data_IF_727932398137
#
_entry.id   IF_727932398137
#
_cell.length_a   1.000
_cell.length_b   1.000
_cell.length_c   1.000
_cell.angle_alpha   90.00
_cell.angle_beta   90.00
_cell.angle_gamma   90.00
#
_symmetry.space_group_name_H-M   'P 1'
#
loop_
_entity.id
_entity.type
_entity.pdbx_description
1 polymer ?
#
# COMPACT_ATOMS: atom_id res chain seq x y z
N UNK A 1 -4.95 -11.66 13.24
CA UNK A 1 -5.28 -10.97 12.50
C UNK A 1 -4.29 -10.68 11.07
N UNK A 2 -4.84 -11.14 9.60
CA UNK A 2 -4.02 -10.44 8.63
C UNK A 2 -4.59 -9.38 7.46
N UNK A 3 -3.40 -8.74 7.19
CA UNK A 3 -3.71 -7.53 6.58
C UNK A 3 -2.80 -7.86 5.58
N UNK A 4 -2.97 -7.70 4.46
CA UNK A 4 -2.05 -7.84 3.21
C UNK A 4 -1.98 -6.20 2.46
N UNK A 5 -0.96 -5.99 1.47
CA UNK A 5 -0.64 -4.36 0.90
C UNK A 5 -0.32 -5.18 -0.47
N UNK A 6 -0.92 -3.92 -1.27
CA UNK A 6 -0.07 -4.13 -2.82
C UNK A 6 0.65 -2.85 -3.18
N UNK A 7 2.08 -3.49 -3.25
CA UNK A 7 3.08 -2.32 -3.78
C UNK A 7 3.02 -1.62 -4.92
N UNK A 8 3.17 0.05 -4.65
CA UNK A 8 3.28 0.98 -5.91
C UNK A 8 3.45 0.29 -7.53
N UNK A 9 4.46 -0.68 -7.37
CA UNK A 9 4.60 -1.07 -8.85
C UNK A 9 3.32 -2.18 -8.78
N UNK A 10 3.12 -2.83 -8.86
CA UNK A 10 2.09 -3.75 -9.08
C UNK A 10 0.66 -3.40 -8.75
N UNK A 11 0.27 -2.34 -7.94
CA UNK A 11 -1.32 -1.86 -7.97
C UNK A 11 -2.26 -1.41 -9.25
N UNK A 12 -1.09 -1.34 -10.71
CA UNK A 12 -1.82 -1.30 -11.91
C UNK A 12 -2.50 -3.18 -12.65
N UNK A 13 -1.60 -4.17 -11.64
CA UNK A 13 -1.52 -5.47 -12.33
C UNK A 13 -2.94 -6.06 -11.67
N UNK A 14 -3.46 -6.62 -13.18
CA UNK A 14 -4.69 -7.50 -12.88
C UNK A 14 -4.83 -8.26 -12.00
N UNK A 15 -3.76 -9.44 -12.03
CA UNK A 15 -3.63 -10.71 -11.25
C UNK A 15 -3.67 -10.04 -9.76
N UNK A 16 -2.91 -9.17 -9.28
CA UNK A 16 -2.84 -8.35 -7.91
C UNK A 16 -4.57 -8.06 -7.37
N UNK A 17 -5.26 -7.14 -8.10
CA UNK A 17 -6.43 -6.92 -7.94
C UNK A 17 -7.37 -8.40 -8.24
N UNK A 18 -7.34 -9.17 -8.74
CA UNK A 18 -8.14 -10.46 -8.90
C UNK A 18 -7.85 -10.95 -7.44
N UNK A 19 -6.34 -11.57 -7.27
CA UNK A 19 -5.86 -12.21 -5.94
C UNK A 19 -6.81 -11.59 -4.40
N UNK A 20 -6.59 -10.05 -4.82
CA UNK A 20 -7.10 -9.45 -3.46
C UNK A 20 -8.83 -9.14 -3.63
N UNK A 21 -9.32 -9.60 -4.85
CA UNK A 21 -10.75 -9.82 -4.96
C UNK A 21 -11.11 -10.67 -3.64
N UNK A 22 -10.44 -12.50 -3.42
CA UNK A 22 -10.50 -13.42 -3.27
C UNK A 22 -10.08 -13.66 -1.71
N UNK A 23 -9.87 -13.22 -1.05
CA UNK A 23 -8.78 -12.66 0.56
C UNK A 23 -9.82 -11.87 1.16
N UNK A 24 -10.23 -12.74 2.46
CA UNK A 24 -10.98 -12.87 3.49
C UNK A 24 -10.43 -11.74 4.18
N UNK A 25 -9.52 -11.08 4.34
CA UNK A 25 -8.98 -9.43 4.96
C UNK A 25 -8.62 -8.62 4.39
N UNK A 26 -8.33 -7.88 4.87
CA UNK A 26 -8.40 -6.51 4.58
C UNK A 26 -6.95 -5.98 3.49
N UNK A 27 -7.23 -5.91 2.54
CA UNK A 27 -5.65 -5.48 1.73
C UNK A 27 -5.51 -3.47 1.28
N UNK A 28 -4.95 -3.23 1.44
CA UNK A 28 -4.38 -1.87 1.11
C UNK A 28 -3.54 -2.03 -0.02
N UNK A 29 -3.99 -0.82 -1.10
CA UNK A 29 -3.77 -0.56 -2.26
C UNK A 29 -2.32 0.37 -2.15
N UNK A 30 -1.08 0.90 -2.25
CA UNK A 30 -0.33 2.00 -2.23
C UNK A 30 -0.97 2.62 -3.95
N UNK A 31 -0.58 3.91 -3.81
CA UNK A 31 -0.63 4.52 -5.08
C UNK A 31 0.84 4.69 -5.67
N UNK A 32 0.67 4.91 -7.05
CA UNK A 32 1.78 4.71 -8.03
C UNK A 32 2.96 5.04 -7.48
N UNK A 33 4.17 5.10 -7.84
CA UNK A 33 5.52 5.48 -7.78
C UNK A 33 5.59 6.76 -7.85
N UNK A 34 5.06 7.19 -8.75
CA UNK A 34 5.23 8.61 -8.79
C UNK A 34 4.05 9.66 -8.74
N UNK A 35 3.40 8.86 -8.16
CA UNK A 35 2.16 9.50 -6.52
C UNK A 35 1.05 9.51 -7.44
N UNK A 36 0.59 9.03 -8.30
CA UNK A 36 -0.66 8.48 -9.06
C UNK A 36 -2.03 8.37 -7.94
N UNK A 37 -2.78 8.39 -7.36
CA UNK A 37 -3.97 7.99 -6.28
C UNK A 37 -4.73 7.33 -7.37
N UNK A 38 -5.11 7.80 -8.50
CA UNK A 38 -6.80 7.21 -9.21
C UNK A 38 -5.94 5.52 -9.39
N UNK A 39 -4.89 5.49 -9.50
CA UNK A 39 -4.51 4.26 -10.16
C UNK A 39 -4.84 2.90 -8.92
N UNK A 40 -4.82 3.45 -7.35
CA UNK A 40 -4.91 3.03 -6.50
C UNK A 40 -6.62 2.81 -6.14
N UNK A 41 -7.12 3.36 -6.08
CA UNK A 41 -8.64 3.85 -6.31
C UNK A 41 -9.55 2.56 -6.81
N UNK A 42 -8.83 2.86 -8.58
CA UNK A 42 -8.82 1.85 -9.82
C UNK A 42 -9.36 0.47 -9.14
N UNK A 43 -7.63 0.10 -8.10
CA UNK A 43 -7.76 -1.33 -7.90
C UNK A 43 -8.46 -1.57 -6.85
N UNK A 44 -9.03 -0.76 -5.60
CA UNK A 44 -9.88 -0.97 -5.03
C UNK A 44 -11.27 -1.28 -5.50
N UNK A 45 -11.93 -0.57 -6.57
CA UNK A 45 -13.01 -0.67 -7.38
C UNK A 45 -12.94 -1.96 -7.74
N UNK A 46 -11.88 -2.55 -8.26
CA UNK A 46 -11.19 -4.06 -9.20
C UNK A 46 -11.62 -5.08 -8.01
N UNK A 47 -10.71 -4.73 -7.14
CA UNK A 47 -10.74 -5.85 -6.41
C UNK A 47 -12.18 -5.97 -5.32
N UNK A 48 -13.15 -5.12 -5.37
CA UNK A 48 -13.84 -5.07 -4.72
C UNK A 48 -15.25 -5.80 -5.19
N UNK A 49 -14.85 -5.99 -6.69
CA UNK A 49 -16.15 -7.02 -7.44
C UNK A 49 -15.64 -8.29 -7.58
N UNK A 50 -16.77 -9.14 -8.38
CA UNK A 50 -16.18 -10.76 -8.15
C UNK A 50 -15.47 -10.90 -9.91
N UNK A 51 -14.58 -11.83 -10.12
CA UNK A 51 -13.39 -11.95 -10.83
C UNK A 51 -14.01 -13.17 -11.23
N UNK A 52 -13.52 -14.02 -12.03
CA UNK A 52 -13.51 -15.55 -12.53
C UNK A 52 -11.63 -15.52 -13.35
N UNK A 53 -11.05 -16.40 -13.01
CA UNK A 53 -9.42 -16.75 -13.58
C UNK A 53 -9.00 -18.21 -13.07
N UNK A 54 -8.36 -18.68 -14.18
CA UNK A 54 -7.97 -20.06 -14.05
C UNK A 54 -6.07 -19.55 -13.09
N UNK A 55 -6.67 -20.37 -11.60
CA UNK A 55 -5.61 -20.87 -10.95
C UNK A 55 -5.53 -22.56 -10.98
N UNK A 56 -4.87 -22.51 -9.87
CA UNK A 56 -4.23 -24.20 -9.11
C UNK A 56 -4.97 -24.55 -7.78
N UNK A 57 -6.10 -25.32 -7.82
CA UNK A 57 -6.48 -25.96 -6.86
C UNK A 57 -5.49 -26.11 -5.76
N UNK A 58 -5.54 -26.59 -4.18
CA UNK A 58 -4.69 -27.12 -3.40
C UNK A 58 -4.18 -28.65 -3.83
N UNK A 59 -4.96 -29.16 -4.92
CA UNK A 59 -4.90 -30.67 -5.26
C UNK A 59 -3.56 -30.76 -6.21
N UNK A 60 -3.52 -29.24 -6.80
CA UNK A 60 -2.42 -29.25 -7.94
C UNK A 60 -3.02 -29.05 -9.61
N UNK A 61 -4.51 -29.20 -9.40
CA UNK A 61 -5.23 -29.51 -10.85
C UNK A 61 -5.72 -27.99 -11.20
N UNK A 62 -5.90 -28.17 -12.62
CA UNK A 62 -5.90 -26.33 -12.86
C UNK A 62 -7.76 -25.91 -13.07
N UNK A 63 -7.87 -25.13 -12.53
CA UNK A 63 -9.19 -24.80 -12.07
C UNK A 63 -9.48 -22.95 -12.40
N UNK A 64 -11.26 -22.70 -13.01
CA UNK A 64 -11.64 -21.70 -12.35
C UNK A 64 -11.72 -21.06 -11.32
N UNK A 65 -11.32 -20.13 -10.99
CA UNK A 65 -11.61 -19.67 -9.63
C UNK A 65 -12.41 -18.26 -9.75
N UNK A 66 -13.77 -18.46 -9.16
CA UNK A 66 -14.52 -17.46 -9.06
C UNK A 66 -14.25 -16.82 -7.61
N UNK A 67 -14.22 -15.58 -7.52
CA UNK A 67 -14.05 -14.53 -5.98
C UNK A 67 -15.63 -13.84 -5.69
N UNK A 68 -15.41 -13.20 -4.79
CA UNK A 68 -16.72 -12.80 -4.98
C UNK A 68 -16.75 -11.51 -4.08
N UNK A 69 -15.27 -10.66 -4.59
CA UNK A 69 -15.00 -9.24 -4.17
C UNK A 69 -14.66 -9.34 -2.85
N UNK A 70 -13.55 -8.47 -2.29
CA UNK A 70 -12.99 -8.20 -1.05
C UNK A 70 -13.27 -6.37 -0.67
N UNK A 71 -14.59 -5.73 -0.33
CA UNK A 71 -14.75 -4.82 0.32
C UNK A 71 -14.32 -3.95 1.50
N UNK A 72 -13.17 -4.79 1.70
CA UNK A 72 -12.31 -3.99 2.87
C UNK A 72 -10.75 -3.76 2.52
N UNK A 73 -10.77 -3.55 0.97
CA UNK A 73 -9.98 -3.09 0.65
C UNK A 73 -9.62 -1.57 1.02
N UNK A 74 -8.19 -0.97 0.66
CA UNK A 74 -8.26 0.41 1.36
C UNK A 74 -7.27 1.02 0.77
N UNK A 75 -7.09 2.55 0.36
CA UNK A 75 -5.85 3.06 0.15
C UNK A 75 -4.73 3.18 0.84
N UNK A 76 -3.73 3.05 0.71
CA UNK A 76 -2.20 3.52 1.11
C UNK A 76 -1.41 4.57 0.40
N UNK A 77 -1.33 5.69 0.99
CA UNK A 77 -0.69 6.77 0.43
C UNK A 77 1.15 6.86 0.56
N UNK A 78 2.03 6.33 -0.22
CA UNK A 78 3.37 6.06 0.14
C UNK A 78 4.02 7.56 -0.97
N UNK A 79 3.38 8.58 -1.09
CA UNK A 79 4.41 9.60 -1.35
C UNK A 79 4.69 9.44 -2.88
N UNK A 80 5.07 9.97 -3.49
CA UNK A 80 5.45 9.69 -5.30
C UNK A 80 7.07 10.54 -5.69
N UNK A 81 6.59 11.42 -6.46
CA UNK A 81 7.55 12.63 -6.93
C UNK A 81 7.81 13.76 -5.79
N UNK A 82 6.77 14.00 -5.17
CA UNK A 82 6.70 13.98 -3.85
C UNK A 82 6.05 13.26 -2.78
N UNK A 83 6.42 13.59 -1.30
CA UNK A 83 4.98 13.29 0.11
C UNK A 83 3.80 13.50 -0.10
N UNK A 84 3.09 12.51 0.00
CA UNK A 84 1.83 12.63 0.39
C UNK A 84 0.71 12.52 1.42
N UNK A 85 1.58 12.59 2.19
CA UNK A 85 0.88 12.87 3.79
C UNK A 85 0.02 13.83 4.45
N UNK A 86 0.65 15.05 3.87
CA UNK A 86 -0.01 16.60 4.27
C UNK A 86 -1.31 16.20 4.69
N UNK A 87 -1.96 17.36 5.17
CA UNK A 87 -3.97 17.16 5.07
C UNK A 87 -3.91 17.25 3.61
N UNK A 88 -3.41 18.18 2.65
CA UNK A 88 -3.97 18.76 1.51
C UNK A 88 -4.12 17.34 0.52
N UNK A 89 -2.96 16.64 0.32
CA UNK A 89 -2.97 15.35 0.19
C UNK A 89 -3.56 14.53 -0.10
N UNK A 90 -4.10 14.12 1.94
CA UNK A 90 -4.69 13.58 2.36
C UNK A 90 -6.50 13.74 1.82
N UNK A 91 -6.74 15.15 2.09
CA UNK A 91 -7.95 15.20 1.66
C UNK A 91 -8.68 15.26 0.33
N UNK A 92 -7.37 15.55 -0.91
CA UNK A 92 -7.36 15.03 -1.96
C UNK A 92 -7.75 13.79 -2.24
N UNK A 93 -6.80 12.86 -1.49
CA UNK A 93 -7.36 11.24 -1.58
C UNK A 93 -8.51 11.11 -1.07
N UNK A 94 -8.93 11.30 -0.18
CA UNK A 94 -10.27 11.14 0.34
C UNK A 94 -11.86 11.47 -0.43
N UNK A 95 -11.10 12.92 -1.13
CA UNK A 95 -12.18 13.43 -2.52
C UNK A 95 -11.67 12.08 -3.74
N UNK A 96 -11.38 11.48 -3.71
CA UNK A 96 -10.68 10.75 -4.82
C UNK A 96 -11.95 9.14 -4.45
N UNK A 97 -11.38 9.17 -2.97
CA UNK A 97 -12.62 7.52 -3.06
C UNK A 97 -13.96 8.14 -2.55
N UNK A 98 -14.35 9.18 -1.89
CA UNK A 98 -15.57 9.20 -2.40
C UNK A 98 -16.64 9.54 -3.59
N UNK A 99 -16.17 10.37 -4.63
CA UNK A 99 -16.10 10.32 -6.22
C UNK A 99 -16.33 8.88 -6.47
N UNK A 100 -15.12 7.91 -6.10
CA UNK A 100 -15.55 6.48 -6.82
C UNK A 100 -16.36 5.83 -5.70
N UNK A 101 -17.64 6.34 -5.21
CA UNK A 101 -18.64 5.72 -4.10
C UNK A 101 -17.59 4.85 -2.99
N UNK A 102 -16.43 5.02 -2.92
CA UNK A 102 -15.67 4.02 -1.82
C UNK A 102 -15.68 4.66 -0.62
N UNK A 103 -16.55 4.09 0.30
CA UNK A 103 -16.43 4.78 2.04
C UNK A 103 -15.60 4.08 3.00
N UNK A 104 -13.91 3.84 2.74
CA UNK A 104 -13.19 3.20 3.11
C UNK A 104 -12.05 4.43 3.33
N UNK A 105 -11.62 3.95 4.70
CA UNK A 105 -10.43 4.78 5.49
C UNK A 105 -9.37 4.55 4.36
N UNK A 106 -8.47 5.82 4.73
CA UNK A 106 -6.79 5.41 3.96
C UNK A 106 -5.99 5.16 5.31
N UNK A 107 -4.63 4.82 4.62
CA UNK A 107 -3.81 4.66 5.68
C UNK A 107 -2.54 5.26 4.78
N UNK A 108 -1.25 5.72 5.68
CA UNK A 108 -0.29 6.64 5.53
C UNK A 108 0.49 5.74 5.89
N UNK A 109 2.16 5.38 4.31
CA UNK A 109 3.18 4.57 4.87
C UNK A 109 4.39 6.05 5.38
N UNK A 110 4.54 6.21 6.22
CA UNK A 110 5.63 6.66 6.80
C UNK A 110 6.62 6.96 6.25
N UNK A 111 7.38 5.24 5.43
CA UNK A 111 8.69 4.98 4.81
C UNK A 111 8.72 5.69 3.27
N UNK A 112 9.00 5.47 2.71
CA UNK A 112 9.01 5.29 1.05
C UNK A 112 9.30 6.24 0.60
N UNK A 113 8.62 7.51 -0.29
CA UNK A 113 9.01 8.73 -0.30
C UNK A 113 8.07 9.87 0.38
N UNK A 114 7.34 9.33 0.77
CA UNK A 114 7.27 10.01 2.33
C UNK A 114 8.17 10.65 3.07
N UNK A 115 9.14 9.55 3.56
CA UNK A 115 10.48 9.82 4.35
C UNK A 115 11.38 10.29 3.16
N UNK A 116 10.89 10.55 1.98
CA UNK A 116 12.10 10.39 1.17
C UNK A 116 13.64 9.01 1.06
N UNK A 117 12.81 8.19 1.46
CA UNK A 117 13.83 7.03 2.32
C UNK A 117 14.86 7.47 2.78
N UNK A 118 15.00 8.21 3.85
CA UNK A 118 15.49 8.43 5.11
C UNK A 118 14.68 8.30 6.12
N UNK A 119 14.97 6.95 7.02
CA UNK A 119 14.30 6.30 8.35
C UNK A 119 14.12 6.98 9.44
N UNK A 120 14.95 8.09 9.21
CA UNK A 120 14.89 9.08 10.47
C UNK A 120 13.28 9.60 10.31
N UNK A 121 13.38 10.24 8.84
CA UNK A 121 12.08 11.22 9.14
C UNK A 121 10.78 10.38 9.20
N UNK A 122 10.87 9.00 8.63
CA UNK A 122 9.29 8.59 9.13
C UNK A 122 9.08 9.15 10.65
N UNK A 123 9.28 9.17 11.51
CA UNK A 123 9.49 9.81 13.29
C UNK A 123 8.29 11.35 12.54
N UNK A 124 8.89 11.94 11.83
CA UNK A 124 8.31 13.35 11.90
C UNK A 124 6.96 13.12 10.89
N UNK A 125 7.18 12.24 9.76
CA UNK A 125 5.60 11.64 9.14
C UNK A 125 4.64 11.08 10.15
N UNK A 126 5.10 10.53 11.37
CA UNK A 126 4.26 9.76 12.18
C UNK A 126 3.65 11.26 12.80
N UNK A 127 4.69 11.72 13.02
CA UNK A 127 3.74 12.92 14.01
C UNK A 127 3.15 13.96 13.65
N UNK A 128 3.08 14.15 12.11
CA UNK A 128 2.00 15.06 10.92
C UNK A 128 1.00 14.04 11.09
N UNK A 129 0.99 12.78 10.54
CA UNK A 129 -0.29 11.68 11.18
C UNK A 129 -1.24 11.82 12.07
N UNK A 130 -0.69 11.69 13.32
CA UNK A 130 -1.18 11.63 14.88
C UNK A 130 -1.68 13.30 15.28
N UNK A 131 -1.58 14.14 14.42
CA UNK A 131 -2.13 15.49 14.63
C UNK A 131 -3.14 15.73 13.98
N UNK A 132 -3.04 15.27 12.39
CA UNK A 132 -3.92 14.98 11.91
C UNK A 132 -5.15 14.24 12.15
N UNK A 133 -4.67 13.17 12.64
CA UNK A 133 -5.16 12.24 13.53
C UNK A 133 -6.47 12.45 14.63
N UNK A 134 -5.92 13.65 15.08
CA UNK A 134 -6.62 14.18 16.28
C UNK A 134 -7.29 15.30 15.78
N UNK A 135 -7.84 15.34 14.45
CA UNK A 135 -9.21 16.30 13.97
C UNK A 135 -10.49 15.07 13.74
N UNK A 136 -11.29 16.56 14.16
CA UNK A 136 -12.33 15.78 13.72
C UNK A 136 -12.81 14.78 12.40
N UNK A 137 -13.59 14.03 12.08
CA UNK A 137 -13.45 13.86 10.69
C UNK A 137 -12.13 13.15 10.05
N UNK A 138 -10.93 12.75 10.64
CA UNK A 138 -9.97 12.46 9.97
C UNK A 138 -10.08 10.98 9.09
N UNK A 139 -9.86 11.05 7.82
CA UNK A 139 -10.38 9.84 7.02
C UNK A 139 -9.19 9.04 7.27
N UNK A 140 -7.74 9.02 8.03
CA UNK A 140 -6.95 8.26 7.95
C UNK A 140 -6.97 7.13 9.29
N UNK A 141 -7.03 5.72 8.77
CA UNK A 141 -7.29 4.80 9.87
C UNK A 141 -5.72 4.29 10.35
N UNK A 142 -5.14 4.62 9.55
CA UNK A 142 -4.15 3.55 9.97
C UNK A 142 -2.47 4.30 9.72
N UNK A 143 -1.39 3.59 10.59
CA UNK A 143 0.02 4.15 9.39
C UNK A 143 0.64 2.99 9.11
N UNK A 144 1.72 3.35 8.09
CA UNK A 144 2.44 1.46 8.07
C UNK A 144 4.10 2.55 8.58
N UNK A 145 5.17 1.37 9.14
CA UNK A 145 6.01 1.74 9.27
C UNK A 145 7.15 0.80 8.83
N UNK A 146 8.21 1.36 8.12
CA UNK A 146 9.25 0.25 7.77
C UNK A 146 10.45 0.16 9.51
N UNK A 147 10.86 -0.75 9.80
CA UNK A 147 11.94 -0.96 10.53
C UNK A 147 12.25 -1.87 10.83
N UNK A 148 13.55 -2.31 11.54
CA UNK A 148 14.52 -3.53 11.82
C UNK A 148 15.32 -3.25 13.32
N UNK A 149 15.59 -3.80 13.36
CA UNK A 149 16.67 -3.53 14.92
C UNK A 149 18.12 -2.34 14.97
N UNK A 150 18.23 -2.24 13.68
CA UNK A 150 19.70 -1.08 13.53
C UNK A 150 18.67 -0.18 12.49
N UNK A 151 18.92 0.94 12.74
CA UNK A 151 18.44 2.29 11.98
C UNK A 151 19.24 2.34 11.11
N UNK A 152 18.93 2.49 9.53
CA UNK A 152 19.54 2.39 8.15
C UNK A 152 18.72 1.62 6.87
N UNK A 153 19.62 1.32 6.05
CA UNK A 153 19.01 0.57 4.75
C UNK A 153 20.72 -0.14 4.03
N UNK A 154 20.23 -0.94 3.29
CA UNK A 154 21.42 -1.37 2.81
C UNK A 154 21.56 -1.87 1.12
N UNK A 155 21.73 -2.01 0.57
CA UNK A 155 21.68 -2.53 -1.02
C UNK A 155 21.58 -3.84 -0.46
N UNK A 156 21.34 -5.11 -1.43
CA UNK A 156 21.45 -6.63 -1.88
C UNK A 156 22.45 -6.03 -2.42
N UNK A 157 23.36 -7.02 -1.71
CA UNK A 157 24.81 -8.03 -2.18
C UNK A 157 24.84 -9.33 -1.51
N UNK A 158 26.21 -9.51 -2.22
CA UNK A 158 26.67 -10.68 -1.32
C UNK A 158 26.37 -11.34 0.03
N UNK A 159 25.45 -12.73 0.20
CA UNK A 159 25.13 -12.60 1.82
C UNK A 159 25.95 -12.36 3.04
N UNK A 160 27.42 -12.78 2.28
CA UNK A 160 28.33 -12.23 3.78
C UNK A 160 29.17 -10.92 3.71
N UNK A 161 28.31 -10.27 2.87
CA UNK A 161 28.28 -8.99 2.63
C UNK A 161 27.03 -7.99 3.04
N UNK A 162 26.11 -8.73 4.00
CA UNK A 162 24.73 -8.13 4.63
C UNK A 162 25.53 -8.12 5.87
N UNK A 163 24.58 -6.46 6.34
CA UNK A 163 24.57 -6.69 7.87
C UNK A 163 23.31 -7.00 7.97
N UNK A 164 23.31 -8.03 9.23
CA UNK A 164 22.06 -8.27 10.18
C UNK A 164 21.31 -7.58 10.49
N UNK A 165 20.22 -7.27 10.34
CA UNK A 165 19.24 -6.83 11.04
C UNK A 165 18.95 -4.94 10.41
N UNK A 166 19.80 -5.02 9.18
CA UNK A 166 19.46 -3.82 8.35
C UNK A 166 18.10 -3.89 6.86
N UNK A 167 17.59 -2.80 7.11
CA UNK A 167 16.55 -3.51 5.96
C UNK A 167 16.86 -3.03 4.61
N UNK A 168 16.73 -4.07 3.76
CA UNK A 168 16.97 -4.25 2.21
C UNK A 168 16.68 -2.73 1.58
N UNK A 169 17.19 -1.95 0.73
CA UNK A 169 16.98 -1.47 -0.57
C UNK A 169 16.09 -2.30 -1.15
N UNK A 170 14.97 -1.87 -1.71
CA UNK A 170 13.94 -2.73 -2.53
C UNK A 170 14.50 -2.70 -3.76
N UNK A 171 15.40 -3.56 -4.38
CA UNK A 171 15.80 -3.02 -6.15
C UNK A 171 14.53 -3.02 -6.75
N UNK A 172 14.59 -1.26 -6.92
CA UNK A 172 13.88 -0.54 -8.01
C UNK A 172 14.13 -1.29 -9.30
N UNK A 173 13.51 -1.79 -10.19
CA UNK A 173 13.89 -2.03 -11.56
C UNK A 173 14.56 -0.56 -12.28
N UNK A 174 15.58 -0.19 -12.46
CA UNK A 174 15.51 0.84 -13.05
C UNK A 174 15.13 0.81 -14.36
N UNK A 175 14.56 2.07 -14.23
CA UNK A 175 13.34 2.53 -15.39
C UNK A 175 14.88 2.55 -16.45
#
# INVERSE_FOLDING_TARGET
MSWGAIGARTTESQNHRQLASGLSCPVGFKNGTEGNVQIAVDAIRAAGASHHFLSVTKTGSAAIVKTTGNTDCHLILRGGLKPNYDAASVREAELLLENAGLNTGLMVDCSHANSQKDHAKQIGVCQSIVDQRREAHSPIRGIMIESHLVGGNQAIAARDELTYCLLYTSPSPRD
#
